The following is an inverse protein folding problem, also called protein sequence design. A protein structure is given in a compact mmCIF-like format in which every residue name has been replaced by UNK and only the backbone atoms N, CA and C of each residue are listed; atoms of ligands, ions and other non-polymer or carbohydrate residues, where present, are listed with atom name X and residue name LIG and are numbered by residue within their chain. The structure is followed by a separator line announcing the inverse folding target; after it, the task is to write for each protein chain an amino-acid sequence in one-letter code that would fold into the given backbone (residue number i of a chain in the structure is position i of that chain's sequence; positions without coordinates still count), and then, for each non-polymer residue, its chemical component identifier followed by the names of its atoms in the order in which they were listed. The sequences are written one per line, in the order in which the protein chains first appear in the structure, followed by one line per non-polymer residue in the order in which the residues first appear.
data_IF_514052483908
#
_entry.id   IF_514052483908
#
_cell.length_a   1.000
_cell.length_b   1.000
_cell.length_c   1.000
_cell.angle_alpha   90.00
_cell.angle_beta   90.00
_cell.angle_gamma   90.00
#
_symmetry.space_group_name_H-M   'P 1'
#
loop_
_entity.id
_entity.type
_entity.pdbx_description
1 polymer ?
#
# COMPACT_ATOMS: atom_id res chain seq x y z
N UNK A 1 -26.81 15.30 -9.19
CA UNK A 1 -25.24 15.17 -9.44
C UNK A 1 -24.82 13.81 -9.03
N UNK A 2 -24.14 13.18 -9.66
CA UNK A 2 -24.19 11.91 -10.03
C UNK A 2 -22.42 11.41 -10.01
N UNK A 3 -22.14 10.61 -8.76
CA UNK A 3 -20.79 10.66 -8.79
C UNK A 3 -20.64 9.22 -9.43
N UNK A 4 -19.24 9.43 -10.21
CA UNK A 4 -18.42 8.84 -10.54
C UNK A 4 -18.22 7.27 -9.77
N UNK A 5 -19.13 6.75 -10.20
CA UNK A 5 -18.36 5.41 -9.38
C UNK A 5 -16.58 4.52 -10.46
N UNK A 6 -15.96 5.03 -9.77
CA UNK A 6 -14.71 4.73 -10.67
C UNK A 6 -14.65 2.96 -10.24
N UNK A 7 -14.66 2.30 -11.52
CA UNK A 7 -14.07 0.80 -11.37
C UNK A 7 -13.26 0.37 -10.33
N UNK A 8 -12.98 -0.53 -9.26
CA UNK A 8 -11.98 -1.12 -8.55
C UNK A 8 -11.28 -2.02 -9.41
N UNK A 9 -9.71 -1.66 -9.27
CA UNK A 9 -8.78 -2.25 -9.85
C UNK A 9 -7.86 -2.93 -8.88
N UNK A 10 -7.22 -4.24 -8.96
CA UNK A 10 -6.89 -4.77 -7.97
C UNK A 10 -5.02 -4.19 -8.15
N UNK A 11 -4.32 -4.05 -7.23
CA UNK A 11 -2.61 -3.54 -7.35
C UNK A 11 -2.29 -4.75 -6.19
N UNK A 12 -0.86 -5.08 -7.18
CA UNK A 12 -0.01 -5.89 -6.08
C UNK A 12 1.05 -4.71 -5.52
N UNK A 13 1.36 -4.55 -4.67
CA UNK A 13 2.72 -3.52 -4.02
C UNK A 13 3.37 -4.43 -3.11
N UNK A 14 4.69 -4.36 -3.08
CA UNK A 14 6.15 -4.85 -2.42
C UNK A 14 6.82 -3.93 -1.87
N UNK A 15 7.40 -3.84 -1.03
CA UNK A 15 8.35 -3.44 -0.39
C UNK A 15 9.09 -4.09 0.93
N UNK A 16 9.20 -2.68 1.60
CA UNK A 16 9.48 -2.95 3.12
C UNK A 16 9.04 -2.19 4.18
N UNK A 17 9.27 -2.49 5.21
CA UNK A 17 8.86 -2.01 6.64
C UNK A 17 10.31 -1.64 7.68
N UNK A 18 10.02 -1.20 8.32
CA UNK A 18 11.33 -1.09 9.88
C UNK A 18 10.78 -1.64 10.33
N UNK A 19 11.04 -3.01 11.03
CA UNK A 19 10.69 -3.62 12.31
C UNK A 19 11.97 -3.81 13.72
N UNK A 20 11.51 -2.62 14.31
CA UNK A 20 13.06 -2.60 15.57
C UNK A 20 14.41 -2.09 14.44
N UNK A 21 14.96 -3.11 14.44
CA UNK A 21 16.36 -2.62 13.51
C UNK A 21 16.68 -3.13 12.42
N UNK A 22 15.86 -3.87 12.06
CA UNK A 22 15.96 -4.52 10.95
C UNK A 22 14.61 -4.08 9.92
N UNK A 23 15.12 -4.51 8.64
CA UNK A 23 13.82 -4.27 7.30
C UNK A 23 13.24 -5.24 7.03
N UNK A 24 11.84 -5.30 7.30
CA UNK A 24 11.11 -6.78 6.71
C UNK A 24 10.57 -6.44 5.29
N UNK A 25 10.31 -7.22 4.35
CA UNK A 25 9.63 -7.59 3.24
C UNK A 25 8.49 -7.58 3.14
N UNK A 26 7.37 -7.01 2.77
CA UNK A 26 6.41 -7.49 2.26
C UNK A 26 5.84 -7.30 0.62
N UNK A 27 4.65 -8.01 0.40
CA UNK A 27 3.46 -7.76 -0.40
C UNK A 27 2.07 -8.05 -0.71
N UNK A 28 1.64 -6.74 -0.46
CA UNK A 28 0.07 -6.77 -0.39
C UNK A 28 -0.63 -7.11 -1.70
N UNK A 29 -1.75 -7.11 -2.13
CA UNK A 29 -3.09 -7.31 -2.97
C UNK A 29 -3.98 -5.89 -2.59
N UNK A 30 -4.30 -5.28 -3.31
CA UNK A 30 -5.35 -4.34 -2.75
C UNK A 30 -6.17 -3.72 -3.69
N UNK A 31 -7.33 -3.67 -3.11
CA UNK A 31 -8.37 -2.89 -4.32
C UNK A 31 -8.42 -1.82 -4.12
N UNK A 32 -8.32 -0.77 -5.02
CA UNK A 32 -8.26 0.42 -5.41
C UNK A 32 -8.87 1.39 -7.16
N UNK A 33 -9.28 2.54 -6.83
CA UNK A 33 -9.61 3.43 -7.53
C UNK A 33 -8.28 3.95 -8.74
N UNK A 34 -7.58 3.56 -8.35
CA UNK A 34 -6.23 3.83 -9.33
C UNK A 34 -5.18 3.59 -8.21
N UNK A 35 -3.67 3.65 -8.96
CA UNK A 35 -2.48 3.42 -8.22
C UNK A 35 -1.89 4.00 -6.71
N UNK A 36 -2.72 5.38 -6.91
CA UNK A 36 -2.46 6.86 -6.01
C UNK A 36 -2.51 6.12 -4.49
N UNK A 37 -4.42 5.88 -4.50
CA UNK A 37 -4.88 5.16 -3.75
C UNK A 37 -4.38 3.88 -3.42
N UNK A 38 -3.65 3.00 -4.20
CA UNK A 38 -3.40 1.86 -3.40
C UNK A 38 -2.55 1.95 -2.88
N UNK A 39 -1.59 2.82 -3.26
CA UNK A 39 -0.07 2.75 -2.47
C UNK A 39 -0.42 3.78 -0.80
N UNK A 40 -1.44 4.45 -1.01
CA UNK A 40 -1.58 5.53 -0.06
C UNK A 40 -2.61 4.45 1.07
N UNK A 41 -3.22 3.75 0.57
CA UNK A 41 -3.97 2.21 1.35
C UNK A 41 -3.09 1.16 2.03
N UNK A 42 -1.80 0.61 1.36
CA UNK A 42 -1.15 0.29 1.68
C UNK A 42 -0.04 0.56 2.90
N UNK A 43 0.28 2.13 2.61
CA UNK A 43 0.81 2.75 3.42
C UNK A 43 0.03 3.18 5.09
N UNK A 44 -1.36 2.65 5.06
CA UNK A 44 -2.10 2.98 6.66
C UNK A 44 -2.38 1.34 6.51
N UNK A 45 -2.32 0.56 6.13
CA UNK A 45 -2.55 -0.95 6.44
C UNK A 45 -1.29 -1.43 7.33
N UNK A 46 -0.03 -0.84 6.11
CA UNK A 46 1.43 -1.50 6.78
C UNK A 46 1.41 -0.46 8.50
N UNK A 47 1.40 1.11 8.30
CA UNK A 47 1.23 1.73 9.56
C UNK A 47 0.39 1.40 10.94
N UNK A 48 -0.73 0.90 10.45
CA UNK A 48 -1.73 0.58 11.03
C UNK A 48 -1.10 -0.59 11.78
N UNK A 49 -1.04 -2.12 10.86
CA UNK A 49 -0.43 -2.97 11.80
C UNK A 49 0.62 -3.38 12.58
N UNK A 50 1.80 -2.78 12.41
CA UNK A 50 3.43 -2.29 12.40
C UNK A 50 3.26 -1.20 13.55
N UNK A 51 2.28 -0.08 13.78
CA UNK A 51 2.36 1.40 14.65
C UNK A 51 3.43 1.90 14.05
N UNK A 52 3.84 1.91 12.32
CA UNK A 52 5.03 2.84 12.39
C UNK A 52 4.46 3.57 11.49
N UNK A 53 5.41 5.02 11.64
CA UNK A 53 5.25 6.25 10.69
C UNK A 53 5.35 6.10 9.21
N UNK A 54 5.10 6.32 8.07
CA UNK A 54 5.47 6.45 6.62
C UNK A 54 6.21 6.22 6.37
N UNK A 55 7.71 7.29 6.98
CA UNK A 55 8.77 7.03 6.83
C UNK A 55 9.92 6.05 6.87
N UNK A 56 9.07 5.18 7.72
CA UNK A 56 9.59 3.53 7.88
C UNK A 56 9.25 2.31 6.88
N UNK A 57 8.22 3.08 5.95
CA UNK A 57 7.51 1.94 4.95
C UNK A 57 8.52 2.46 3.58
N UNK A 58 8.70 1.18 3.11
CA UNK A 58 9.47 1.64 1.61
C UNK A 58 8.61 0.70 0.60
N UNK A 59 8.11 1.52 -0.10
CA UNK A 59 7.59 0.76 -1.69
C UNK A 59 8.28 0.60 -2.44
N UNK A 60 8.59 -0.56 -3.07
CA UNK A 60 9.87 -1.14 -4.00
C UNK A 60 9.18 -1.46 -5.89
N UNK A 61 7.93 -1.63 -5.79
CA UNK A 61 7.16 -1.83 -7.02
C UNK A 61 5.79 -2.03 -6.50
N UNK A 62 5.43 -1.88 -7.76
CA UNK A 62 3.24 -1.41 -8.04
C UNK A 62 3.36 -2.32 -9.17
N UNK A 63 2.41 -3.23 -9.29
CA UNK A 63 1.84 -3.97 -10.60
C UNK A 63 0.22 -4.03 -10.42
N UNK A 64 -0.62 -3.54 -11.50
CA UNK A 64 -1.97 -3.74 -11.92
C UNK A 64 -1.97 -5.36 -12.09
N UNK A 65 -2.81 -5.42 -11.82
CA UNK A 65 -3.45 -7.22 -12.00
C UNK A 65 -4.38 -6.72 -13.22
#
# INVERSE_FOLDING_TARGET
MIKEFKEMENYIISGRFKAGSTWEKFTKKVASQNEKNAKDKVYSLIGSEHNLKRNLIQLESTTKE
#
